data_IF_789622547693
#
_entry.id   IF_789622547693
#
_cell.length_a   1.000
_cell.length_b   1.000
_cell.length_c   1.000
_cell.angle_alpha   90.00
_cell.angle_beta   90.00
_cell.angle_gamma   90.00
#
_symmetry.space_group_name_H-M   'P 1'
#
loop_
_entity.id
_entity.type
_entity.pdbx_description
1 polymer ?
#
# COMPACT_ATOMS: atom_id res chain seq x y z
N UNK A 1 17.09 6.52 1.03
CA UNK A 1 16.15 6.22 1.87
C UNK A 1 16.69 6.65 3.02
N UNK A 2 15.83 7.18 4.16
CA UNK A 2 15.79 8.22 4.97
C UNK A 2 16.10 6.92 6.36
N UNK A 3 16.15 7.60 7.17
CA UNK A 3 16.59 6.58 8.78
C UNK A 3 15.47 6.02 9.09
N UNK A 4 13.65 6.94 8.89
CA UNK A 4 12.59 6.64 9.18
C UNK A 4 12.11 5.46 8.27
N UNK A 5 12.80 5.13 7.32
CA UNK A 5 12.31 4.36 5.99
C UNK A 5 12.82 3.28 6.58
N UNK A 6 14.28 3.22 6.84
CA UNK A 6 14.93 1.92 7.38
C UNK A 6 14.71 1.26 8.21
N UNK A 7 13.99 1.96 9.01
CA UNK A 7 13.40 1.73 10.83
C UNK A 7 11.97 1.38 10.49
N UNK A 8 11.23 1.24 9.27
CA UNK A 8 9.82 0.44 8.66
C UNK A 8 10.28 -0.26 8.14
N UNK A 9 11.68 -0.28 7.35
CA UNK A 9 11.54 -1.71 6.81
C UNK A 9 12.05 -2.90 7.62
N UNK A 10 13.08 -2.42 8.82
CA UNK A 10 13.07 -3.26 9.62
C UNK A 10 11.86 -4.05 10.46
N UNK A 11 10.88 -2.90 10.56
CA UNK A 11 9.74 -3.40 11.73
C UNK A 11 9.27 -4.75 10.67
N UNK A 12 9.00 -3.91 9.23
CA UNK A 12 8.27 -4.73 8.17
C UNK A 12 8.75 -6.39 8.84
N UNK A 13 10.42 -6.46 8.27
CA UNK A 13 10.85 -7.71 8.96
C UNK A 13 10.20 -8.61 9.84
N UNK A 14 10.94 -7.62 10.97
CA UNK A 14 10.71 -8.13 12.34
C UNK A 14 9.11 -8.73 12.47
N UNK A 15 8.35 -7.80 11.74
CA UNK A 15 6.41 -8.53 12.42
C UNK A 15 6.69 -9.58 11.39
N UNK A 16 7.29 -9.97 10.20
CA UNK A 16 7.47 -11.07 9.43
C UNK A 16 7.48 -12.07 9.72
N UNK A 17 8.91 -12.24 10.74
CA UNK A 17 9.63 -13.03 11.77
C UNK A 17 8.70 -13.58 12.70
N UNK A 18 8.32 -12.47 13.43
CA UNK A 18 8.11 -13.08 15.15
C UNK A 18 6.44 -12.84 14.58
N UNK A 19 5.78 -12.60 14.01
CA UNK A 19 4.39 -12.36 13.69
C UNK A 19 4.04 -10.89 14.80
N UNK A 20 2.96 -10.23 14.52
CA UNK A 20 2.35 -8.50 15.05
C UNK A 20 2.21 -8.38 16.57
N UNK A 21 1.66 -9.42 17.16
CA UNK A 21 1.83 -9.67 18.87
C UNK A 21 3.29 -9.66 19.08
N UNK A 22 4.30 -10.07 18.72
CA UNK A 22 5.31 -10.56 19.30
C UNK A 22 6.44 -9.57 19.14
N UNK A 23 6.18 -8.42 18.20
CA UNK A 23 7.31 -7.77 17.92
C UNK A 23 7.35 -6.18 18.82
N UNK A 24 8.59 -6.42 19.09
CA UNK A 24 9.29 -4.72 20.15
C UNK A 24 10.09 -4.44 19.34
N UNK A 25 9.94 -3.04 20.05
CA UNK A 25 10.81 -1.75 19.68
C UNK A 25 12.32 -1.98 19.85
N UNK A 26 12.73 -3.00 20.45
CA UNK A 26 14.00 -3.38 20.41
C UNK A 26 14.39 -3.88 19.25
N UNK A 27 13.85 -5.42 19.40
CA UNK A 27 14.26 -6.09 18.20
C UNK A 27 14.26 -5.32 16.92
N UNK A 28 13.48 -4.68 16.61
CA UNK A 28 13.06 -3.57 15.92
C UNK A 28 14.27 -2.32 15.59
N UNK A 29 15.12 -1.70 17.11
CA UNK A 29 16.22 -1.19 16.63
C UNK A 29 17.52 -1.85 15.92
N UNK A 30 17.48 -3.54 16.72
CA UNK A 30 18.73 -4.28 16.59
C UNK A 30 18.36 -4.76 14.93
N UNK A 31 17.54 -5.26 14.09
CA UNK A 31 17.43 -4.84 13.12
C UNK A 31 17.44 -4.01 12.24
N UNK A 32 17.40 -2.99 12.34
CA UNK A 32 17.22 -1.84 11.74
C UNK A 32 18.90 -1.02 12.16
N UNK A 33 19.33 -1.96 12.95
CA UNK A 33 21.01 -1.18 13.40
C UNK A 33 21.01 -0.21 14.26
N UNK A 34 20.03 0.54 14.84
CA UNK A 34 20.44 1.63 15.70
C UNK A 34 20.30 0.87 17.36
N UNK A 35 20.52 2.38 18.14
CA UNK A 35 19.94 2.28 19.45
C UNK A 35 18.41 2.60 19.57
N UNK A 36 18.13 1.76 20.70
CA UNK A 36 16.59 1.94 21.12
C UNK A 36 16.29 3.46 21.03
N UNK A 37 17.00 4.65 21.99
CA UNK A 37 16.85 5.70 21.81
C UNK A 37 16.81 6.16 20.51
N UNK A 38 17.51 5.79 19.78
CA UNK A 38 17.68 6.39 17.94
C UNK A 38 15.93 5.95 17.30
N UNK A 39 15.53 4.58 17.62
CA UNK A 39 14.17 4.03 17.51
C UNK A 39 13.32 5.18 18.06
N UNK A 40 13.40 5.25 19.39
CA UNK A 40 12.19 5.88 20.19
C UNK A 40 12.35 7.58 19.53
N UNK A 41 13.28 8.30 18.90
CA UNK A 41 13.04 9.28 18.73
C UNK A 41 11.85 9.68 17.45
N UNK A 42 12.27 8.78 16.63
CA UNK A 42 11.50 8.72 15.30
C UNK A 42 9.79 7.61 15.47
N UNK A 43 10.03 6.82 16.44
CA UNK A 43 8.78 6.87 16.58
C UNK A 43 8.51 6.07 18.38
N UNK A 44 7.78 6.73 18.62
CA UNK A 44 7.92 6.97 20.43
C UNK A 44 7.07 5.93 20.88
N UNK A 45 6.43 5.16 20.57
CA UNK A 45 5.75 3.50 20.66
C UNK A 45 5.58 2.59 19.43
N UNK A 46 5.25 1.28 20.13
CA UNK A 46 5.21 0.43 19.52
C UNK A 46 3.44 0.70 17.97
N UNK A 47 3.04 1.86 18.97
CA UNK A 47 2.02 1.71 17.89
C UNK A 47 1.86 3.05 17.00
N UNK A 48 2.97 3.44 17.51
CA UNK A 48 3.37 4.73 16.31
C UNK A 48 3.65 4.53 15.33
N UNK A 49 4.59 3.12 15.66
CA UNK A 49 5.47 2.31 14.88
C UNK A 49 4.60 1.67 13.71
N UNK A 50 3.45 1.16 13.84
CA UNK A 50 2.51 0.32 13.42
C UNK A 50 1.73 1.33 12.46
N UNK A 51 1.34 2.72 12.74
CA UNK A 51 0.87 3.34 12.40
C UNK A 51 1.61 3.80 11.14
N UNK A 52 2.87 4.13 11.38
CA UNK A 52 3.89 4.68 10.74
C UNK A 52 4.12 3.44 9.58
N UNK A 53 3.95 2.25 9.84
CA UNK A 53 3.85 1.23 8.85
C UNK A 53 2.75 1.64 7.26
N UNK A 54 1.88 1.64 8.26
CA UNK A 54 0.34 2.00 7.32
C UNK A 54 0.75 3.23 6.85
N UNK A 55 0.43 4.74 6.89
CA UNK A 55 1.19 5.31 6.14
C UNK A 55 2.39 5.58 5.04
N UNK A 56 3.17 4.42 5.37
CA UNK A 56 4.14 4.77 4.34
C UNK A 56 3.23 4.24 3.33
N UNK A 57 2.96 2.84 3.52
CA UNK A 57 2.26 1.63 2.20
C UNK A 57 1.72 3.07 1.60
N UNK A 58 0.02 3.61 1.93
CA UNK A 58 -0.38 4.82 1.16
C UNK A 58 0.47 5.88 0.84
N UNK A 59 1.70 6.63 1.44
CA UNK A 59 2.82 7.07 0.83
C UNK A 59 3.14 6.79 -0.49
N UNK A 60 3.46 5.52 -0.24
CA UNK A 60 4.39 4.95 -1.41
C UNK A 60 3.21 4.96 -2.76
N UNK A 61 2.22 4.52 -2.29
CA UNK A 61 0.92 3.90 -3.14
C UNK A 61 0.80 5.56 -3.73
N UNK A 62 0.70 6.43 -3.37
CA UNK A 62 0.42 7.90 -3.94
C UNK A 62 1.47 8.57 -4.73
N UNK A 63 2.73 8.14 -4.20
CA UNK A 63 4.04 8.41 -5.15
C UNK A 63 3.67 7.67 -6.70
N UNK A 64 3.80 6.50 -6.34
CA UNK A 64 3.51 5.10 -7.93
C UNK A 64 2.51 6.39 -8.91
N UNK A 65 1.28 6.44 -7.92
CA UNK A 65 0.33 6.50 -8.50
C UNK A 65 0.38 8.38 -9.29
N UNK A 66 1.32 9.45 -8.51
CA UNK A 66 1.89 10.34 -9.15
C UNK A 66 2.86 10.43 -9.90
N UNK A 67 3.75 9.22 -10.10
CA UNK A 67 4.70 9.17 -11.19
C UNK A 67 3.58 9.20 -12.70
N UNK A 68 2.56 8.35 -12.49
CA UNK A 68 1.85 8.41 -13.69
C UNK A 68 1.09 10.00 -14.45
N UNK A 69 0.67 10.40 -13.15
CA UNK A 69 -0.30 11.74 -13.29
C UNK A 69 0.37 12.68 -14.05
N UNK A 70 1.66 12.40 -15.35
CA UNK A 70 2.17 13.40 -15.63
C UNK A 70 2.03 13.46 -17.50
N UNK A 71 1.01 11.80 -17.64
CA UNK A 71 1.27 11.41 -18.84
C UNK A 71 -0.54 11.24 -18.83
N UNK A 72 -1.47 10.74 -17.72
CA UNK A 72 -2.69 10.39 -17.44
C UNK A 72 -3.52 10.61 -16.73
N UNK A 73 -4.73 10.78 -17.06
CA UNK A 73 -6.12 11.27 -15.36
C UNK A 73 -5.55 9.79 -14.45
N UNK A 74 -6.26 10.72 -12.95
CA UNK A 74 -6.21 10.19 -11.44
C UNK A 74 -6.41 8.57 -11.95
N UNK A 75 -7.58 8.32 -12.61
CA UNK A 75 -8.52 6.92 -12.92
C UNK A 75 -7.31 5.91 -13.69
N UNK A 76 -6.59 6.30 -14.81
CA UNK A 76 -5.60 5.19 -15.79
C UNK A 76 -4.13 5.47 -14.63
N UNK A 77 -3.89 6.79 -13.84
CA UNK A 77 -2.82 6.38 -12.95
C UNK A 77 -2.79 5.37 -11.82
N UNK A 78 -4.39 5.74 -11.12
CA UNK A 78 -4.29 4.69 -10.07
C UNK A 78 -4.28 3.03 -10.58
N UNK A 79 -5.13 2.88 -11.49
CA UNK A 79 -4.69 1.73 -12.06
C UNK A 79 -3.42 0.97 -13.04
N UNK A 80 -2.60 1.94 -13.39
CA UNK A 80 -1.05 1.28 -13.72
C UNK A 80 -0.31 0.97 -13.02
N UNK A 81 -0.42 2.12 -11.69
CA UNK A 81 0.59 1.93 -10.77
C UNK A 81 0.16 0.91 -9.52
N UNK A 82 -0.96 0.42 -9.83
CA UNK A 82 -1.48 -1.30 -9.24
C UNK A 82 -0.66 -2.18 -9.76
N UNK A 83 -1.10 -2.19 -11.25
CA UNK A 83 -0.75 -3.37 -12.16
C UNK A 83 1.08 -2.83 -12.23
N UNK A 84 1.76 -2.01 -11.93
CA UNK A 84 2.70 -2.28 -11.86
C UNK A 84 3.53 -2.73 -10.42
N UNK A 85 3.06 -2.28 -9.23
CA UNK A 85 3.34 -3.01 -7.60
C UNK A 85 3.06 -4.51 -8.03
N UNK A 86 2.10 -5.30 -8.73
CA UNK A 86 1.93 -6.58 -8.86
C UNK A 86 3.78 -7.17 -9.44
N UNK A 87 4.29 -6.47 -10.14
CA UNK A 87 5.73 -6.73 -10.49
C UNK A 87 7.26 -6.65 -9.68
N UNK A 88 6.41 -6.00 -8.75
CA UNK A 88 7.28 -5.38 -7.44
C UNK A 88 7.82 -6.48 -6.36
N UNK A 89 8.48 -7.57 -6.29
CA UNK A 89 8.86 -8.58 -5.49
C UNK A 89 9.95 -8.37 -4.50
N UNK A 90 9.46 -8.81 -3.22
CA UNK A 90 10.56 -8.62 -1.89
C UNK A 90 9.84 -7.50 -0.91
N UNK A 91 10.60 -6.62 -0.60
CA UNK A 91 10.54 -5.83 0.69
C UNK A 91 9.27 -4.77 0.31
N UNK A 92 8.50 -4.72 -0.63
CA UNK A 92 7.43 -3.99 -1.02
C UNK A 92 5.88 -4.87 -0.19
N UNK A 93 5.45 -6.17 -1.21
CA UNK A 93 5.16 -7.44 -0.38
C UNK A 93 5.33 -7.40 1.07
N UNK A 94 6.53 -7.55 1.91
CA UNK A 94 6.60 -7.92 3.56
C UNK A 94 5.76 -6.42 3.88
N UNK A 95 6.26 -5.25 3.62
CA UNK A 95 5.73 -4.01 4.25
C UNK A 95 3.84 -4.24 3.79
N UNK A 96 3.53 -4.33 3.04
CA UNK A 96 1.84 -4.58 2.96
C UNK A 96 1.65 -5.30 3.86
N UNK A 97 2.05 -6.87 3.38
CA UNK A 97 1.39 -7.78 4.50
C UNK A 97 1.92 -7.36 6.01
N UNK A 98 2.62 -6.21 6.07
CA UNK A 98 2.86 -6.28 7.52
C UNK A 98 1.97 -5.26 8.60
N UNK A 99 1.34 -4.10 7.23
CA UNK A 99 0.80 -3.19 7.75
C UNK A 99 -1.01 -3.66 7.64
N UNK A 100 -1.26 -4.74 6.88
CA UNK A 100 -2.55 -5.02 7.37
C UNK A 100 -2.52 -6.46 8.42
N UNK A 101 -1.11 -6.72 8.80
CA UNK A 101 -1.23 -7.33 10.28
C UNK A 101 -1.65 -6.00 11.52
N UNK A 102 -1.10 -5.41 11.42
CA UNK A 102 -1.00 -4.07 11.96
C UNK A 102 -2.38 -3.60 12.35
N UNK A 103 -3.11 -3.50 11.22
CA UNK A 103 -4.64 -2.96 11.12
C UNK A 103 -5.39 -3.87 11.22
N UNK A 104 -5.03 -5.19 11.65
CA UNK A 104 -6.15 -6.95 11.78
C UNK A 104 -5.93 -6.40 13.45
N UNK A 105 -4.88 -5.91 13.99
CA UNK A 105 -4.50 -6.41 15.54
C UNK A 105 -4.83 -5.02 16.11
N UNK A 106 -5.07 -3.93 15.13
CA UNK A 106 -5.34 -2.75 15.90
C UNK A 106 -6.34 -1.94 15.36
N UNK A 107 -7.65 -2.03 15.68
CA UNK A 107 -8.71 -1.29 14.65
C UNK A 107 -8.19 0.56 14.61
N UNK A 108 -7.83 1.29 15.86
CA UNK A 108 -7.74 2.64 15.19
C UNK A 108 -6.37 2.73 14.35
N UNK A 109 -6.06 1.85 13.57
CA UNK A 109 -5.23 1.79 12.22
C UNK A 109 -5.94 1.96 11.12
N UNK A 110 -7.33 1.16 10.94
CA UNK A 110 -8.08 1.75 10.17
C UNK A 110 -8.59 2.80 10.06
N UNK A 111 -8.52 4.01 10.96
CA UNK A 111 -8.43 5.06 9.93
C UNK A 111 -8.32 5.91 8.71
N UNK A 112 -6.72 5.83 9.03
CA UNK A 112 -5.93 6.47 7.90
C UNK A 112 -6.12 5.65 6.59
N UNK A 113 -6.08 4.15 6.94
CA UNK A 113 -6.84 3.66 5.31
C UNK A 113 -8.15 4.05 5.18
N UNK A 114 -9.20 4.25 6.06
CA UNK A 114 -10.44 4.80 5.32
C UNK A 114 -10.12 6.27 4.54
N UNK A 115 -9.59 6.82 4.97
CA UNK A 115 -9.15 8.20 4.49
C UNK A 115 -8.92 8.05 3.43
N UNK A 116 -7.80 7.48 3.29
CA UNK A 116 -7.24 7.35 1.74
C UNK A 116 -7.89 6.53 0.66
N UNK A 117 -8.79 5.60 1.31
CA UNK A 117 -9.82 5.28 0.57
C UNK A 117 -10.63 6.38 -0.04
N UNK A 118 -11.17 7.25 0.78
CA UNK A 118 -12.14 7.99 0.49
C UNK A 118 -11.79 8.91 -0.09
N UNK A 119 -10.33 9.62 0.12
CA UNK A 119 -9.59 10.45 -0.80
C UNK A 119 -9.77 10.12 -2.75
N UNK A 120 -8.96 8.58 -2.60
CA UNK A 120 -9.04 8.05 -4.03
C UNK A 120 -10.33 8.00 -4.62
N UNK A 121 -11.39 7.53 -3.86
CA UNK A 121 -12.70 7.69 -4.53
C UNK A 121 -13.36 8.84 -4.77
N UNK A 122 -12.86 10.09 -3.90
CA UNK A 122 -13.34 11.24 -4.59
C UNK A 122 -12.63 11.64 -5.98
N UNK A 123 -11.68 11.29 -6.06
CA UNK A 123 -10.90 11.52 -7.13
C UNK A 123 -11.29 10.90 -8.43
N UNK A 124 -11.72 9.86 -8.54
CA UNK A 124 -12.13 8.78 -9.71
C UNK A 124 -13.64 9.54 -10.11
N UNK A 125 -14.40 9.71 -8.50
CA UNK A 125 -15.71 10.52 -8.86
C UNK A 125 -16.02 11.79 -9.95
N UNK A 126 -14.53 12.34 -9.71
CA UNK A 126 -14.12 13.70 -10.34
C UNK A 126 -14.30 13.76 -11.99
N UNK A 127 -13.78 12.37 -11.83
CA UNK A 127 -13.18 12.11 -13.53
C UNK A 127 -14.51 11.22 -13.92
N UNK A 128 -15.53 10.55 -13.22
CA UNK A 128 -16.29 9.07 -13.81
C UNK A 128 -17.36 9.00 -12.96
N UNK A 129 -18.40 8.47 -13.60
CA UNK A 129 -19.49 8.46 -12.94
C UNK A 129 -19.45 7.43 -11.68
N UNK A 130 -20.64 7.24 -10.94
CA UNK A 130 -20.02 6.68 -9.13
C UNK A 130 -19.91 5.14 -9.89
N UNK A 131 -20.89 4.22 -10.75
CA UNK A 131 -20.53 3.11 -11.35
C UNK A 131 -19.42 3.33 -11.57
N UNK A 132 -18.62 3.41 -12.77
CA UNK A 132 -17.06 3.62 -13.39
C UNK A 132 -16.03 4.01 -12.18
N UNK A 133 -16.29 4.26 -11.28
CA UNK A 133 -15.76 5.00 -10.47
C UNK A 133 -15.65 4.00 -9.12
N UNK A 134 -16.78 3.05 -8.80
CA UNK A 134 -16.42 1.95 -8.23
C UNK A 134 -16.03 0.50 -8.48
N UNK A 135 -16.19 0.59 -9.95
CA UNK A 135 -15.69 -0.83 -10.68
C UNK A 135 -14.14 -0.62 -10.83
N UNK A 136 -13.45 1.17 -11.20
CA UNK A 136 -12.40 0.72 -10.92
C UNK A 136 -11.37 0.46 -9.84
N UNK A 137 -12.19 1.27 -8.58
CA UNK A 137 -11.74 0.94 -7.38
C UNK A 137 -12.08 -0.85 -7.02
N UNK A 138 -12.63 -0.95 -7.47
CA UNK A 138 -13.15 -3.01 -7.06
C UNK A 138 -11.55 -3.59 -7.81
N UNK A 139 -11.64 -3.24 -9.09
CA UNK A 139 -10.67 -3.42 -9.19
C UNK A 139 -9.35 -3.69 -9.00
N UNK A 140 -8.94 -2.75 -9.13
CA UNK A 140 -7.48 -2.41 -8.20
C UNK A 140 -7.23 -2.41 -6.99
N UNK A 141 -8.86 -2.94 -5.96
CA UNK A 141 -8.38 -3.45 -4.52
C UNK A 141 -8.51 -5.47 -5.13
N UNK A 142 -9.12 -5.68 -5.63
CA UNK A 142 -8.65 -7.16 -5.87
C UNK A 142 -7.33 -7.28 -6.55
N UNK A 143 -6.66 -6.58 -7.92
CA UNK A 143 -5.16 -6.63 -8.04
C UNK A 143 -4.15 -6.87 -6.81
N UNK A 144 -4.71 -5.36 -6.43
CA UNK A 144 -4.05 -5.44 -4.79
C UNK A 144 -3.29 -6.64 -3.83
N UNK A 145 -5.11 -7.14 -3.49
CA UNK A 145 -5.50 -8.45 -2.74
C UNK A 145 -4.42 -9.52 -3.39
N UNK A 146 -4.96 -9.59 -4.28
CA UNK A 146 -4.07 -10.98 -5.23
C UNK A 146 -2.63 -11.17 -4.89
N UNK A 147 -2.35 -9.76 -4.83
CA UNK A 147 -0.48 -9.72 -5.21
C UNK A 147 -0.26 -9.79 -3.72
N UNK A 148 -0.98 -9.33 -2.94
CA UNK A 148 -0.66 -9.63 -1.30
C UNK A 148 -0.79 -10.53 -0.62
N UNK A 149 -1.36 -11.67 -1.65
CA UNK A 149 -1.43 -13.11 -1.19
C UNK A 149 -0.73 -14.43 -1.91
N UNK A 150 -0.09 -13.54 -2.80
CA UNK A 150 0.67 -14.24 -4.18
C UNK A 150 -0.42 -15.32 -4.86
N UNK A 151 -1.57 -14.73 -4.77
CA UNK A 151 -2.40 -15.40 -5.77
C UNK A 151 -2.25 -15.19 -7.43
N UNK A 152 -1.19 -15.81 -8.25
CA UNK A 152 -0.94 -15.39 -9.52
C UNK A 152 -2.06 -16.39 -10.57
N UNK A 153 -3.40 -15.43 -10.18
CA UNK A 153 -4.03 -15.58 -11.27
C UNK A 153 -4.08 -15.08 -12.40
N UNK A 154 -3.86 -14.12 -13.03
CA UNK A 154 -3.24 -13.39 -14.52
C UNK A 154 -1.65 -13.15 -14.92
N UNK A 155 -1.71 -13.62 -15.82
CA UNK A 155 -0.21 -13.37 -16.66
C UNK A 155 -0.28 -12.15 -17.44
N UNK A 156 0.48 -11.66 -17.84
CA UNK A 156 0.75 -10.27 -18.66
C UNK A 156 -0.01 -10.78 -19.51
N UNK A 157 -0.88 -11.40 -20.54
CA UNK A 157 -2.41 -11.38 -20.95
C UNK A 157 -3.43 -10.72 -20.48
N UNK A 158 -3.50 -11.44 -19.13
CA UNK A 158 -4.69 -10.90 -18.54
C UNK A 158 -4.46 -9.69 -17.87
N UNK A 159 -3.04 -9.15 -17.61
CA UNK A 159 -3.17 -7.78 -17.02
C UNK A 159 -3.42 -6.52 -18.26
N UNK A 160 -2.81 -7.01 -19.51
CA UNK A 160 -3.48 -6.39 -20.85
C UNK A 160 -5.29 -6.45 -21.09
N UNK A 161 -5.72 -7.47 -20.60
CA UNK A 161 -7.01 -7.06 -20.51
C UNK A 161 -7.91 -5.96 -19.54
N UNK A 162 -7.49 -6.38 -18.35
CA UNK A 162 -8.02 -5.23 -17.62
C UNK A 162 -7.43 -4.51 -17.87
N UNK A 163 -6.08 -3.56 -18.51
CA UNK A 163 -5.58 -2.58 -18.65
C UNK A 163 -6.73 -1.73 -19.60
N UNK A 164 -6.71 -2.65 -20.85
CA UNK A 164 -8.02 -2.72 -21.65
C UNK A 164 -9.62 -2.16 -21.50
N UNK A 165 -9.86 -3.35 -20.44
CA UNK A 165 -11.41 -3.27 -20.01
C UNK A 165 -11.71 -1.39 -19.29
N UNK A 166 -10.89 -1.41 -18.39
CA UNK A 166 -10.61 0.01 -17.70
C UNK A 166 -10.44 1.10 -18.93
N UNK A 167 -9.65 0.81 -19.61
CA UNK A 167 -9.35 2.21 -20.58
C UNK A 167 -11.03 2.21 -21.34
N UNK A 168 -11.71 0.99 -21.94
CA UNK A 168 -12.89 1.03 -22.70
C UNK A 168 -14.28 1.52 -21.38
N UNK A 169 -14.06 1.48 -20.04
CA UNK A 169 -15.11 1.96 -19.29
C UNK A 169 -14.69 3.47 -19.08
N UNK A 170 -13.15 4.53 -18.68
CA UNK A 170 -12.72 5.77 -18.97
C UNK A 170 -13.79 6.11 -20.20
N UNK A 171 -13.18 5.36 -21.36
CA UNK A 171 -13.52 6.17 -22.62
C UNK A 171 -15.16 6.57 -22.93
N UNK A 172 -16.07 5.57 -22.02
CA UNK A 172 -17.76 5.84 -22.20
C UNK A 172 -17.93 7.02 -21.60
N UNK A 173 -17.65 7.71 -20.80
CA UNK A 173 -18.28 8.56 -20.00
C UNK A 173 -19.23 9.85 -20.71
#
# INVERSE_FOLDING_TARGET
>A
MTKREKILKAAAKTVSRVGIGNVTLEQVAEEAGISKGGLLYHFPSKQALLKGMVDYVFKRSNEAIAEYENAHDFSLSYVLSTLDDVDREGDISTMDKSAIMAIANDRDLLTPMQQQYNEWMRLLRAENSEEVATIIRLITSGLWFENLFDIHLHGNEDRTHVLNVVKALIEKR
#
